data_IF_332226764407
#
_entry.id   IF_332226764407
#
_cell.length_a   1.000
_cell.length_b   1.000
_cell.length_c   1.000
_cell.angle_alpha   90.00
_cell.angle_beta   90.00
_cell.angle_gamma   90.00
#
_symmetry.space_group_name_H-M   'P 1'
#
loop_
_entity.id
_entity.type
_entity.pdbx_description
1 polymer ?
#
# COMPACT_ATOMS: atom_id res chain seq x y z
N UNK A 1 -19.86 22.65 -30.30
CA UNK A 1 -19.43 21.93 -29.36
C UNK A 1 -18.29 21.38 -28.69
N UNK A 2 -17.27 22.21 -28.60
CA UNK A 2 -16.33 22.03 -27.45
C UNK A 2 -16.89 22.84 -26.23
N UNK A 3 -17.80 23.63 -26.14
CA UNK A 3 -17.93 24.37 -24.57
C UNK A 3 -18.39 23.63 -23.86
N UNK A 4 -19.73 22.73 -24.12
CA UNK A 4 -20.49 22.31 -23.45
C UNK A 4 -19.95 21.04 -22.39
N UNK A 5 -18.72 19.97 -23.39
CA UNK A 5 -18.04 18.97 -23.12
C UNK A 5 -17.16 19.18 -21.69
N UNK A 6 -16.80 20.70 -21.85
CA UNK A 6 -16.18 21.05 -20.75
C UNK A 6 -17.10 21.32 -19.23
N UNK A 7 -18.10 22.01 -19.59
CA UNK A 7 -19.06 22.50 -18.32
C UNK A 7 -19.37 21.09 -17.55
N UNK A 8 -19.97 20.48 -18.68
CA UNK A 8 -20.27 18.65 -18.07
C UNK A 8 -19.06 18.15 -17.14
N UNK A 9 -17.91 18.02 -17.73
CA UNK A 9 -16.44 17.39 -17.33
C UNK A 9 -16.58 17.75 -15.76
N UNK A 10 -16.50 19.19 -15.72
CA UNK A 10 -15.96 19.80 -14.39
C UNK A 10 -17.17 19.63 -13.39
N UNK A 11 -18.77 19.86 -13.87
CA UNK A 11 -19.74 18.97 -12.73
C UNK A 11 -19.61 18.36 -11.98
N UNK A 12 -19.37 17.31 -12.94
CA UNK A 12 -18.96 15.71 -12.44
C UNK A 12 -17.75 15.35 -11.40
N UNK A 13 -16.83 16.21 -12.13
CA UNK A 13 -15.66 16.82 -10.98
C UNK A 13 -16.14 17.37 -9.50
N UNK A 14 -16.45 18.15 -9.63
CA UNK A 14 -17.40 18.67 -8.89
C UNK A 14 -18.40 17.84 -7.68
N UNK A 15 -19.19 17.72 -8.48
CA UNK A 15 -19.88 15.96 -7.97
C UNK A 15 -19.15 14.91 -6.66
N UNK A 16 -18.16 14.58 -7.68
CA UNK A 16 -16.86 13.26 -7.35
C UNK A 16 -16.70 14.52 -5.81
N UNK A 17 -16.08 15.29 -5.98
CA UNK A 17 -15.02 15.96 -4.91
C UNK A 17 -16.23 16.31 -3.46
N UNK A 18 -17.05 16.49 -4.27
CA UNK A 18 -18.17 16.59 -3.04
C UNK A 18 -18.73 15.50 -2.29
N UNK A 19 -19.03 14.51 -2.78
CA UNK A 19 -19.38 12.79 -2.29
C UNK A 19 -17.68 12.68 -2.04
N UNK A 20 -16.85 12.58 -2.41
CA UNK A 20 -15.70 12.36 -1.80
C UNK A 20 -15.01 13.35 -0.27
N UNK A 21 -15.49 14.08 0.20
CA UNK A 21 -15.59 14.90 1.39
C UNK A 21 -16.10 14.95 1.88
N UNK A 22 -17.87 14.14 1.61
CA UNK A 22 -18.82 14.08 2.54
C UNK A 22 -18.28 12.28 3.16
N UNK A 23 -17.62 11.16 2.26
CA UNK A 23 -17.29 10.16 2.66
C UNK A 23 -16.20 9.70 3.77
N UNK A 24 -15.16 10.98 3.39
CA UNK A 24 -13.84 11.50 4.35
C UNK A 24 -14.41 12.08 5.72
N UNK A 25 -15.61 13.09 5.67
CA UNK A 25 -16.39 13.00 6.96
C UNK A 25 -17.00 12.20 7.82
N UNK A 26 -17.70 10.87 6.89
CA UNK A 26 -17.94 9.86 7.37
C UNK A 26 -16.89 8.70 8.19
N UNK A 27 -16.17 8.74 7.80
CA UNK A 27 -15.22 7.86 8.17
C UNK A 27 -13.62 8.41 9.11
N UNK A 28 -13.60 9.36 8.85
CA UNK A 28 -12.75 10.05 9.72
C UNK A 28 -12.98 11.37 10.41
N UNK A 29 -14.88 11.94 11.08
CA UNK A 29 -15.22 12.80 11.71
C UNK A 29 -15.67 14.33 10.98
N UNK A 30 -14.17 14.55 9.69
CA UNK A 30 -14.21 15.95 9.50
C UNK A 30 -13.60 15.66 8.51
N UNK A 31 -13.81 16.32 7.21
CA UNK A 31 -13.30 16.57 5.62
C UNK A 31 -11.56 16.35 6.13
N UNK A 32 -10.65 15.50 5.38
CA UNK A 32 -9.40 15.51 5.62
C UNK A 32 -8.32 16.33 5.44
N UNK A 33 -8.99 17.37 4.19
CA UNK A 33 -8.60 18.54 4.34
C UNK A 33 -8.59 19.72 5.32
N UNK A 34 -9.50 20.02 6.13
CA UNK A 34 -9.99 20.87 6.81
C UNK A 34 -8.79 19.92 8.48
N UNK A 35 -8.69 18.83 8.46
CA UNK A 35 -7.74 18.58 9.65
C UNK A 35 -6.50 18.94 9.72
N UNK A 36 -6.42 18.76 8.33
CA UNK A 36 -4.79 19.17 7.57
C UNK A 36 -4.52 20.16 7.30
N UNK A 37 -4.96 21.28 7.15
CA UNK A 37 -4.86 22.60 6.92
C UNK A 37 -4.17 23.32 8.29
N UNK A 38 -4.94 23.37 9.98
CA UNK A 38 -4.41 23.77 10.50
C UNK A 38 -3.06 23.32 11.18
N UNK A 39 -2.96 21.98 10.64
CA UNK A 39 -1.68 21.56 11.26
C UNK A 39 -0.37 22.12 10.55
N UNK A 40 -0.68 22.15 9.06
CA UNK A 40 0.46 22.79 8.15
C UNK A 40 0.69 24.25 8.63
N UNK A 41 -0.39 24.61 9.34
CA UNK A 41 -0.22 26.37 9.58
C UNK A 41 0.56 25.97 11.29
N UNK A 42 0.03 25.76 12.06
CA UNK A 42 0.60 25.25 13.09
C UNK A 42 1.94 25.00 13.36
N UNK A 43 2.27 24.28 12.38
CA UNK A 43 3.51 23.48 12.54
C UNK A 43 4.61 24.71 12.10
N UNK A 44 3.96 25.47 10.78
CA UNK A 44 4.51 26.27 9.75
C UNK A 44 5.41 25.45 8.50
N UNK A 45 4.47 24.18 8.48
CA UNK A 45 4.91 23.52 7.23
C UNK A 45 4.79 23.61 6.32
N UNK A 46 5.00 22.97 5.15
CA UNK A 46 4.56 22.66 3.98
C UNK A 46 4.01 21.25 3.59
N UNK A 47 3.30 21.47 2.63
CA UNK A 47 1.87 19.94 2.25
C UNK A 47 3.24 18.95 2.18
N UNK A 48 4.59 19.08 1.50
CA UNK A 48 5.57 17.84 1.17
C UNK A 48 6.14 17.33 2.45
N UNK A 49 6.72 18.39 3.52
CA UNK A 49 6.96 18.00 5.02
C UNK A 49 5.93 17.38 5.48
N UNK A 50 4.86 17.31 5.70
CA UNK A 50 4.22 16.92 6.61
C UNK A 50 3.97 15.55 5.48
N UNK A 51 3.58 15.83 4.63
CA UNK A 51 3.80 13.97 3.60
C UNK A 51 4.93 13.42 4.01
N UNK A 52 5.87 13.71 4.43
CA UNK A 52 6.88 12.67 4.54
C UNK A 52 7.12 12.58 6.10
N UNK A 53 6.34 13.07 6.82
CA UNK A 53 5.97 12.89 8.49
C UNK A 53 4.94 11.61 8.17
N UNK A 54 3.95 11.78 7.30
CA UNK A 54 3.06 10.55 7.59
C UNK A 54 3.10 9.40 6.79
N UNK A 55 4.34 9.42 5.74
CA UNK A 55 4.49 8.51 4.93
C UNK A 55 3.98 8.33 3.35
N UNK A 56 3.65 9.42 3.15
CA UNK A 56 2.87 10.04 2.18
C UNK A 56 3.50 10.28 1.06
N UNK A 57 3.17 10.31 -0.52
CA UNK A 57 3.52 11.63 -1.35
C UNK A 57 2.97 12.32 -1.34
N UNK A 58 3.49 13.97 -1.36
CA UNK A 58 2.94 15.08 -1.98
C UNK A 58 2.03 15.20 -2.35
N UNK A 59 1.81 14.67 -3.52
CA UNK A 59 0.44 14.10 -4.98
C UNK A 59 -0.25 13.43 -3.75
N UNK A 60 -0.23 12.48 -3.46
CA UNK A 60 -1.14 11.42 -2.56
C UNK A 60 -1.96 12.64 -1.56
N UNK A 61 -1.07 13.32 -0.35
CA UNK A 61 -1.58 14.07 0.52
C UNK A 61 -2.46 15.44 -0.27
N UNK A 62 -2.05 16.11 -1.27
CA UNK A 62 -2.52 17.13 -1.98
C UNK A 62 -4.14 16.60 -2.97
N UNK A 63 -3.88 15.38 -3.51
CA UNK A 63 -5.14 14.56 -3.50
C UNK A 63 -6.26 14.32 -2.40
N UNK A 64 -6.37 13.84 -1.51
CA UNK A 64 -6.81 13.72 -0.49
C UNK A 64 -7.03 14.59 0.42
N UNK A 65 -6.62 16.31 0.54
CA UNK A 65 -6.77 17.11 0.85
C UNK A 65 -7.92 18.30 0.26
N UNK A 66 -7.62 17.73 -1.14
CA UNK A 66 -8.48 18.41 -2.19
C UNK A 66 -9.92 17.54 -2.25
N UNK A 67 -9.91 16.80 -1.76
CA UNK A 67 -11.09 15.65 -1.92
C UNK A 67 -11.46 14.93 -3.31
N UNK A 68 -10.08 15.27 -4.14
CA UNK A 68 -10.33 14.30 -5.18
C UNK A 68 -10.09 12.48 -4.64
N UNK A 69 -9.63 12.14 -3.50
CA UNK A 69 -9.18 11.01 -3.05
C UNK A 69 -10.31 11.10 -2.00
N UNK A 70 -10.71 9.86 -1.57
CA UNK A 70 -11.52 9.63 -0.22
C UNK A 70 -11.11 9.05 0.79
N UNK A 71 -10.22 8.04 0.33
CA UNK A 71 -9.99 6.90 1.19
C UNK A 71 -8.04 6.94 1.31
N UNK A 72 -7.82 7.10 2.93
CA UNK A 72 -6.37 6.24 3.36
C UNK A 72 -6.32 4.84 3.32
N UNK A 73 -5.64 4.42 2.47
CA UNK A 73 -5.49 3.23 2.10
C UNK A 73 -4.22 2.51 3.53
N UNK A 74 -3.63 3.43 4.26
CA UNK A 74 -2.58 2.64 4.82
C UNK A 74 -3.10 3.24 6.28
N UNK A 75 -3.30 2.23 7.06
CA UNK A 75 -3.77 2.90 8.60
C UNK A 75 -2.32 3.45 9.47
N UNK A 76 -1.27 2.76 9.10
CA UNK A 76 -0.32 3.44 9.53
C UNK A 76 -0.46 5.09 9.54
N UNK A 77 -0.70 5.42 8.29
CA UNK A 77 -0.74 6.66 8.06
C UNK A 77 -1.63 8.13 9.35
N UNK A 78 -2.91 7.14 8.98
CA UNK A 78 -3.97 7.29 9.76
C UNK A 78 -3.31 7.82 11.23
N UNK A 79 -2.80 7.03 11.98
CA UNK A 79 -2.35 6.84 13.15
C UNK A 79 -1.04 7.81 13.68
N UNK A 80 -0.18 8.00 12.60
CA UNK A 80 0.54 9.30 12.24
C UNK A 80 0.02 10.30 12.73
N UNK A 81 -0.70 10.47 11.33
CA UNK A 81 -1.52 12.17 11.40
C UNK A 81 -2.70 12.41 12.71
N UNK A 82 -3.08 11.25 13.35
CA UNK A 82 -3.61 10.99 15.12
C UNK A 82 -2.36 11.72 15.99
N UNK A 83 -1.41 11.62 15.65
CA UNK A 83 0.10 11.48 16.40
C UNK A 83 0.45 13.06 16.48
N UNK A 84 0.38 13.52 15.27
CA UNK A 84 0.66 14.90 14.87
C UNK A 84 -0.14 15.62 15.51
N UNK A 85 -1.36 15.44 15.33
CA UNK A 85 -3.04 16.01 15.69
C UNK A 85 -2.30 16.13 17.41
N UNK A 86 -2.02 14.69 18.28
CA UNK A 86 -1.82 14.96 19.59
C UNK A 86 -1.07 15.85 19.79
N UNK A 87 0.32 15.78 19.09
CA UNK A 87 1.61 16.53 19.74
C UNK A 87 1.40 18.00 19.35
N UNK A 88 0.46 18.63 18.50
CA UNK A 88 -0.08 19.82 18.21
C UNK A 88 -0.55 20.31 19.08
N UNK A 89 -1.92 19.61 19.71
CA UNK A 89 -2.67 19.59 20.95
C UNK A 89 -2.25 19.82 22.30
N UNK A 90 -1.11 19.46 22.09
CA UNK A 90 -0.19 19.55 23.71
C UNK A 90 -0.16 21.32 23.85
N UNK A 91 -0.64 21.38 25.69
CA UNK A 91 -0.71 22.90 25.87
C UNK A 91 0.67 23.26 25.90
N UNK A 92 1.72 22.55 26.21
CA UNK A 92 2.99 23.51 25.94
C UNK A 92 3.57 23.36 24.71
N UNK A 93 2.69 23.02 23.49
CA UNK A 93 3.02 22.90 21.95
C UNK A 93 3.80 24.22 21.65
N UNK A 94 3.20 25.54 22.23
CA UNK A 94 3.85 26.75 21.61
C UNK A 94 5.25 27.43 22.64
N UNK A 95 4.86 26.79 23.59
CA UNK A 95 6.87 26.82 24.06
C UNK A 95 8.00 25.67 23.82
N UNK A 96 7.64 24.81 23.14
CA UNK A 96 8.32 23.62 22.79
C UNK A 96 9.37 24.41 21.63
N UNK A 97 10.74 24.07 22.37
CA UNK A 97 12.22 24.04 20.94
C UNK A 97 11.72 23.84 19.71
N UNK A 98 12.02 24.33 18.49
CA UNK A 98 11.90 23.54 16.85
C UNK A 98 12.85 22.65 16.96
N UNK A 99 13.29 22.26 17.66
CA UNK A 99 14.30 21.24 17.80
C UNK A 99 13.39 19.90 17.95
N UNK A 100 13.30 20.22 19.35
CA UNK A 100 12.27 19.12 20.01
C UNK A 100 11.04 19.02 19.19
N UNK A 101 10.03 19.77 18.92
CA UNK A 101 9.34 19.30 17.83
C UNK A 101 9.08 18.17 16.49
N UNK A 102 10.82 19.45 16.08
CA UNK A 102 11.50 18.23 14.59
C UNK A 102 11.82 16.27 15.07
N UNK A 103 12.08 16.30 16.38
CA UNK A 103 12.84 15.36 17.04
C UNK A 103 11.31 14.21 17.23
N UNK A 104 10.20 14.83 17.66
CA UNK A 104 8.79 14.02 18.09
C UNK A 104 8.48 13.90 16.64
N UNK A 105 8.43 14.67 15.50
CA UNK A 105 7.73 14.23 14.26
C UNK A 105 8.74 13.13 13.59
N UNK A 106 9.98 13.17 13.79
CA UNK A 106 10.85 12.15 13.51
C UNK A 106 10.69 10.73 14.28
N UNK A 107 10.23 10.83 15.15
CA UNK A 107 9.65 9.73 16.50
C UNK A 107 8.36 8.80 15.35
N UNK A 108 7.63 10.25 15.52
CA UNK A 108 5.89 9.67 14.98
C UNK A 108 6.13 9.07 13.31
N UNK A 109 7.01 9.82 12.68
CA UNK A 109 8.00 8.98 11.31
C UNK A 109 7.89 7.41 11.31
N UNK A 110 9.17 7.45 12.44
CA UNK A 110 9.83 6.00 12.36
C UNK A 110 9.04 5.27 13.27
N UNK A 111 7.61 5.55 13.99
CA UNK A 111 7.07 4.47 14.66
C UNK A 111 6.38 3.54 13.16
N UNK A 112 6.93 3.12 13.34
CA UNK A 112 6.00 1.49 12.46
C UNK A 112 4.35 1.59 13.14
N UNK A 113 3.18 0.73 12.59
CA UNK A 113 1.99 0.53 12.73
C UNK A 113 2.79 -0.64 13.83
N UNK A 114 2.72 -0.63 15.06
CA UNK A 114 2.92 -2.54 15.98
C UNK A 114 1.94 -3.21 15.29
N UNK A 115 2.14 -3.81 13.79
CA UNK A 115 1.92 -4.83 13.51
C UNK A 115 2.32 -5.93 14.51
N UNK A 116 1.61 -6.75 15.07
CA UNK A 116 2.03 -8.35 15.91
C UNK A 116 3.21 -8.78 15.06
N UNK A 117 4.58 -8.18 15.47
CA UNK A 117 5.77 -8.94 14.78
C UNK A 117 6.98 -8.20 16.11
N UNK A 118 6.59 -8.41 16.90
CA UNK A 118 7.41 -8.54 18.48
C UNK A 118 7.51 -9.28 19.78
N UNK A 119 7.28 -10.88 19.13
CA UNK A 119 7.54 -12.17 19.47
C UNK A 119 8.57 -13.18 18.63
N UNK A 120 9.67 -12.37 18.48
CA UNK A 120 10.71 -13.35 18.07
C UNK A 120 11.99 -13.06 18.64
N UNK A 121 11.77 -13.15 19.85
CA UNK A 121 13.67 -13.35 20.61
C UNK A 121 13.68 -14.01 21.94
N UNK A 122 13.51 -15.10 21.82
CA UNK A 122 14.50 -16.05 22.40
C UNK A 122 14.58 -17.38 22.46
N UNK A 123 15.77 -18.08 22.04
CA UNK A 123 16.32 -19.60 21.97
C UNK A 123 16.14 -20.33 21.04
N UNK A 124 17.48 -20.34 20.71
CA UNK A 124 18.34 -21.82 20.26
C UNK A 124 19.56 -21.26 19.96
N UNK A 125 20.67 -21.24 21.06
CA UNK A 125 22.01 -21.23 20.70
C UNK A 125 22.38 -22.81 20.89
N UNK A 126 22.39 -24.09 19.63
CA UNK A 126 23.71 -24.78 20.61
C UNK A 126 23.37 -26.09 19.56
N UNK A 127 24.10 -26.57 18.69
CA UNK A 127 25.24 -27.47 18.44
C UNK A 127 25.45 -28.00 17.27
N UNK A 128 27.14 -28.21 17.20
CA UNK A 128 27.73 -28.28 16.17
C UNK A 128 27.63 -29.76 15.84
N UNK A 129 27.94 -30.14 14.65
CA UNK A 129 28.90 -31.78 14.19
C UNK A 129 27.66 -32.04 13.25
N UNK A 130 28.55 -32.71 12.73
CA UNK A 130 29.53 -33.04 11.45
C UNK A 130 29.93 -33.58 10.35
N UNK A 131 30.63 -33.94 9.41
CA UNK A 131 31.38 -34.82 8.80
C UNK A 131 30.24 -35.42 7.89
N UNK A 132 30.91 -35.66 6.20
CA UNK A 132 30.65 -36.31 5.34
C UNK A 132 30.82 -36.23 3.97
N UNK A 133 32.03 -36.60 3.57
CA UNK A 133 32.61 -36.40 2.41
C UNK A 133 32.01 -37.01 1.26
N UNK A 134 31.81 -37.30 -0.24
CA UNK A 134 31.78 -38.03 -1.12
C UNK A 134 31.34 -37.83 -2.65
N UNK A 135 32.16 -37.29 -3.39
CA UNK A 135 32.24 -37.21 -5.30
C UNK A 135 31.29 -37.97 -5.82
N UNK A 136 30.86 -37.78 -7.08
CA UNK A 136 32.31 -37.27 -8.05
C UNK A 136 31.11 -37.27 -9.61
N UNK A 137 31.78 -36.28 -10.26
CA UNK A 137 31.75 -36.67 -11.80
C UNK A 137 30.99 -36.12 -12.79
N UNK A 138 31.24 -35.14 -13.63
CA UNK A 138 31.85 -34.95 -14.98
C UNK A 138 31.56 -34.83 -16.10
N UNK A 139 32.62 -33.80 -16.56
CA UNK A 139 32.43 -33.15 -18.14
C UNK A 139 31.51 -32.57 -18.98
N UNK A 140 32.39 -31.11 -19.45
CA UNK A 140 32.03 -30.93 -20.36
C UNK A 140 32.90 -31.54 -21.71
N UNK A 141 32.92 -31.67 -23.24
CA UNK A 141 32.04 -30.05 -23.65
C UNK A 141 31.43 -29.66 -25.22
N UNK A 142 31.40 -28.91 -25.62
CA UNK A 142 31.84 -29.05 -27.12
C UNK A 142 31.34 -27.87 -28.31
N UNK A 143 31.26 -27.09 -28.61
CA UNK A 143 30.28 -25.62 -29.55
C UNK A 143 29.82 -26.20 -31.14
N UNK A 144 30.11 -24.95 -31.26
CA UNK A 144 29.75 -24.69 -32.66
C UNK A 144 27.59 -24.19 -32.85
N UNK A 145 27.26 -22.92 -33.83
CA UNK A 145 28.30 -21.96 -34.73
C UNK A 145 27.52 -21.51 -35.26
N UNK A 146 27.37 -19.77 -35.13
CA UNK A 146 26.84 -19.01 -36.51
C UNK A 146 25.63 -18.35 -36.73
N UNK A 147 25.55 -17.31 -36.35
CA UNK A 147 25.04 -16.29 -37.31
C UNK A 147 23.41 -15.69 -37.09
N UNK A 148 23.22 -14.27 -37.16
CA UNK A 148 22.85 -13.47 -37.18
C UNK A 148 20.73 -12.89 -37.26
N UNK A 149 21.13 -11.67 -36.63
CA UNK A 149 19.58 -11.11 -36.43
C UNK A 149 19.29 -10.60 -35.69
N UNK A 150 19.83 -9.15 -36.14
CA UNK A 150 19.00 -7.87 -35.79
C UNK A 150 18.90 -7.75 -34.35
N UNK A 151 19.48 -6.08 -33.92
CA UNK A 151 19.26 -5.44 -32.54
C UNK A 151 17.79 -5.16 -32.85
N UNK A 152 16.97 -5.16 -31.59
CA UNK A 152 16.09 -3.79 -31.39
C UNK A 152 16.30 -2.67 -31.04
N UNK A 153 15.67 -1.67 -32.32
CA UNK A 153 16.19 -0.35 -31.82
C UNK A 153 14.93 0.27 -30.82
N UNK A 154 15.41 0.71 -29.86
CA UNK A 154 14.35 1.37 -29.27
C UNK A 154 13.35 2.14 -29.99
N UNK A 155 12.26 1.38 -29.42
CA UNK A 155 11.06 2.18 -28.96
C UNK A 155 10.36 2.39 -27.79
N UNK A 156 10.48 3.53 -27.10
CA UNK A 156 10.16 3.91 -25.91
C UNK A 156 8.61 3.86 -25.31
N UNK A 157 8.25 3.15 -24.39
CA UNK A 157 6.70 2.95 -24.42
C UNK A 157 5.88 3.85 -23.88
N UNK A 158 5.42 4.76 -24.93
CA UNK A 158 4.35 5.80 -25.19
C UNK A 158 3.22 4.99 -24.85
N UNK A 159 2.73 5.81 -23.82
CA UNK A 159 1.12 5.91 -23.66
C UNK A 159 0.13 5.07 -23.41
N UNK A 160 0.41 4.57 -22.76
CA UNK A 160 -1.24 3.43 -22.06
C UNK A 160 -0.52 3.60 -20.36
N UNK A 161 -1.29 4.17 -19.94
CA UNK A 161 -0.75 4.38 -17.86
C UNK A 161 -2.37 4.94 -17.53
N UNK A 162 -3.35 4.94 -18.28
CA UNK A 162 -4.47 6.05 -17.42
C UNK A 162 -6.33 5.04 -17.93
N UNK A 163 -5.94 3.73 -18.25
CA UNK A 163 -6.92 2.83 -17.94
C UNK A 163 -6.34 1.74 -16.46
N UNK A 164 -7.17 1.68 -15.96
CA UNK A 164 -6.68 0.89 -14.09
C UNK A 164 -6.46 -0.38 -14.81
N UNK A 165 -5.19 -0.66 -13.98
CA UNK A 165 -4.84 -2.10 -14.30
C UNK A 165 -6.11 -3.03 -14.26
N UNK A 166 -5.48 -3.85 -15.15
CA UNK A 166 -6.91 -4.94 -15.51
C UNK A 166 -7.31 -5.96 -14.58
N UNK A 167 -8.50 -6.42 -14.43
CA UNK A 167 -8.96 -7.48 -13.16
C UNK A 167 -7.80 -8.49 -12.97
N UNK A 168 -7.41 -8.87 -14.11
CA UNK A 168 -6.16 -9.72 -13.84
C UNK A 168 -4.81 -9.58 -12.86
N UNK A 169 -4.82 -7.98 -13.39
CA UNK A 169 -3.18 -7.65 -13.02
C UNK A 169 -3.03 -7.33 -11.21
N UNK A 170 -5.04 -6.58 -11.11
CA UNK A 170 -5.18 -6.61 -9.62
C UNK A 170 -4.99 -7.90 -8.79
N UNK A 171 -5.83 -8.97 -9.21
CA UNK A 171 -5.85 -9.88 -8.64
C UNK A 171 -4.38 -10.50 -8.37
N UNK A 172 -3.32 -10.48 -9.57
CA UNK A 172 -2.13 -10.99 -9.13
C UNK A 172 -1.15 -9.99 -8.33
N UNK A 173 -1.60 -9.03 -7.98
CA UNK A 173 -1.03 -7.98 -7.09
C UNK A 173 -1.33 -8.72 -5.64
N UNK A 174 -2.33 -8.84 -5.46
CA UNK A 174 -3.10 -9.54 -4.12
C UNK A 174 -2.30 -10.92 -3.76
N UNK A 175 -2.02 -11.31 -5.05
CA UNK A 175 -1.51 -13.05 -4.95
C UNK A 175 0.02 -12.76 -4.27
N UNK A 176 0.39 -12.05 -5.08
CA UNK A 176 1.75 -11.48 -4.94
C UNK A 176 2.09 -11.25 -3.47
N UNK A 177 1.33 -10.33 -3.27
CA UNK A 177 1.05 -9.20 -1.65
C UNK A 177 1.36 -10.76 -0.18
N UNK A 178 0.06 -12.07 -0.61
CA UNK A 178 -0.19 -12.59 0.14
C UNK A 178 1.06 -13.64 0.32
N UNK A 179 1.25 -14.10 -0.62
CA UNK A 179 2.75 -14.70 -0.70
C UNK A 179 3.86 -14.72 -0.83
N UNK A 180 4.51 -13.17 -0.57
CA UNK A 180 5.63 -12.52 0.09
C UNK A 180 5.76 -12.79 1.28
N UNK A 181 3.95 -12.56 2.54
CA UNK A 181 4.10 -12.80 3.64
C UNK A 181 3.96 -14.21 4.42
N UNK A 182 3.62 -15.34 3.59
CA UNK A 182 3.44 -16.33 3.93
C UNK A 182 3.40 -17.19 2.88
N UNK A 183 3.99 -18.70 3.16
CA UNK A 183 3.99 -19.67 2.29
C UNK A 183 2.13 -20.16 2.06
N UNK A 184 2.03 -20.82 0.58
CA UNK A 184 1.10 -21.52 0.42
C UNK A 184 -0.34 -21.91 1.35
N UNK A 185 1.13 -23.00 1.84
CA UNK A 185 0.92 -24.01 3.02
C UNK A 185 0.40 -23.50 4.17
N UNK A 186 0.84 -22.16 5.08
CA UNK A 186 0.36 -21.37 6.18
C UNK A 186 -0.42 -20.66 5.74
N UNK A 187 -1.08 -20.24 4.21
CA UNK A 187 -2.44 -19.46 3.86
C UNK A 187 -3.47 -20.37 4.50
N UNK A 188 -3.15 -21.59 3.62
CA UNK A 188 -4.67 -22.79 3.51
C UNK A 188 -4.37 -23.15 5.53
N UNK A 189 -3.57 -22.93 6.37
CA UNK A 189 -3.99 -23.13 7.84
C UNK A 189 -4.62 -22.43 8.05
N UNK A 190 -4.22 -20.65 7.75
CA UNK A 190 -5.24 -19.91 8.39
C UNK A 190 -6.59 -20.07 8.21
N UNK A 191 -6.49 -20.12 6.12
CA UNK A 191 -8.12 -20.16 6.32
C UNK A 191 -8.71 -21.23 6.64
N UNK A 192 -7.95 -22.60 7.49
CA UNK A 192 -8.74 -23.42 8.18
C UNK A 192 -9.01 -22.79 9.17
N UNK A 193 -8.83 -22.28 10.33
CA UNK A 193 -8.72 -21.62 11.54
C UNK A 193 -9.74 -20.62 11.57
N UNK A 194 -9.76 -19.64 10.13
CA UNK A 194 -10.75 -18.83 10.07
C UNK A 194 -12.44 -19.51 9.49
N UNK A 195 -12.36 -19.97 8.74
CA UNK A 195 -13.46 -21.24 8.25
C UNK A 195 -14.80 -20.90 8.88
N UNK A 196 -14.63 -21.34 10.25
CA UNK A 196 -16.04 -21.76 10.78
C UNK A 196 -16.17 -20.22 11.81
N UNK A 197 -16.19 -19.24 11.39
CA UNK A 197 -16.37 -18.06 12.78
C UNK A 197 -16.31 -16.96 11.55
N UNK A 198 -15.74 -16.80 9.77
CA UNK A 198 -15.48 -16.16 8.64
C UNK A 198 -15.34 -16.89 7.48
N UNK A 199 -16.19 -17.79 6.97
CA UNK A 199 -15.78 -18.52 5.66
C UNK A 199 -15.53 -17.53 4.77
N UNK A 200 -15.55 -16.42 4.40
CA UNK A 200 -16.12 -15.58 3.48
C UNK A 200 -14.36 -15.23 3.36
N UNK A 201 -13.93 -14.67 4.77
CA UNK A 201 -12.22 -14.31 4.94
C UNK A 201 -11.37 -15.79 4.33
N UNK A 202 -12.03 -17.14 4.90
CA UNK A 202 -11.35 -18.15 4.32
C UNK A 202 -10.95 -18.33 3.07
N UNK A 203 -12.64 -18.03 2.26
CA UNK A 203 -12.35 -18.11 0.88
C UNK A 203 -11.07 -17.08 -0.07
N UNK A 204 -11.31 -15.67 0.94
CA UNK A 204 -10.27 -15.07 0.28
C UNK A 204 -9.03 -15.68 0.07
N UNK A 205 -8.69 -15.95 1.39
CA UNK A 205 -7.12 -16.44 1.72
C UNK A 205 -7.16 -17.66 0.72
N UNK A 206 -7.81 -18.35 0.59
CA UNK A 206 -7.94 -19.82 -0.46
C UNK A 206 -7.32 -19.27 -1.76
N UNK A 207 -8.52 -17.91 -2.32
CA UNK A 207 -8.23 -18.20 -3.50
C UNK A 207 -7.27 -17.51 -3.88
N UNK A 208 -6.51 -16.10 -2.84
CA UNK A 208 -5.49 -15.25 -3.58
C UNK A 208 -4.35 -16.24 -2.69
N UNK A 209 -4.25 -16.83 -2.26
CA UNK A 209 -3.00 -17.17 -1.46
C UNK A 209 -2.37 -18.60 -2.06
N UNK A 210 -3.33 -19.96 -2.49
CA UNK A 210 -3.17 -21.18 -3.24
C UNK A 210 -3.59 -21.12 -4.21
N UNK A 211 -4.83 -20.43 -4.17
CA UNK A 211 -5.59 -20.81 -5.88
C UNK A 211 -5.05 -20.23 -6.86
N UNK A 212 -5.47 -20.09 -8.20
CA UNK A 212 -4.48 -20.10 -9.48
C UNK A 212 -5.16 -18.74 -9.67
N UNK A 213 -3.89 -18.34 -11.12
CA UNK A 213 -4.47 -17.31 -10.92
C UNK A 213 -5.99 -16.62 -11.92
N UNK A 214 -5.87 -17.63 -12.78
CA UNK A 214 -7.88 -17.49 -13.04
C UNK A 214 -8.81 -17.59 -12.12
N UNK A 215 -8.47 -18.63 -11.23
CA UNK A 215 -9.26 -18.47 -10.03
C UNK A 215 -9.76 -17.18 -8.96
N UNK A 216 -8.51 -16.94 -9.15
CA UNK A 216 -7.91 -15.22 -7.84
C UNK A 216 -8.29 -14.13 -9.17
N UNK A 217 -8.49 -13.82 -10.63
CA UNK A 217 -9.24 -12.86 -11.42
C UNK A 217 -10.78 -13.06 -11.61
N UNK A 218 -11.15 -14.12 -11.98
CA UNK A 218 -12.46 -14.65 -11.42
C UNK A 218 -12.96 -13.94 -10.53
N UNK A 219 -12.90 -14.77 -9.44
CA UNK A 219 -13.16 -13.92 -7.76
C UNK A 219 -12.75 -12.46 -8.09
N UNK A 220 -12.03 -12.10 -8.49
CA UNK A 220 -11.88 -10.29 -8.24
C UNK A 220 -12.85 -9.78 -8.83
N UNK A 221 -13.36 -9.97 -10.16
CA UNK A 221 -14.64 -9.67 -10.96
C UNK A 221 -15.38 -9.84 -10.13
N UNK A 222 -15.71 -10.87 -9.76
CA UNK A 222 -17.73 -11.45 -9.17
C UNK A 222 -17.22 -10.34 -7.46
N UNK A 223 -16.32 -10.30 -7.36
CA UNK A 223 -16.61 -9.69 -5.55
C UNK A 223 -16.36 -7.92 -5.75
N UNK A 224 -15.75 -7.66 -6.58
CA UNK A 224 -14.95 -5.74 -6.55
C UNK A 224 -16.29 -5.45 -7.81
N UNK A 225 -16.48 -6.11 -8.40
CA UNK A 225 -17.21 -5.63 -10.11
C UNK A 225 -18.52 -5.46 -9.87
N UNK A 226 -19.11 -6.57 -9.05
CA UNK A 226 -21.02 -6.99 -8.98
C UNK A 226 -21.42 -5.96 -7.98
N UNK A 227 -20.22 -5.41 -6.97
CA UNK A 227 -20.62 -4.22 -5.79
C UNK A 227 -20.43 -3.02 -6.35
N UNK A 228 -20.25 -2.61 -7.20
CA UNK A 228 -19.54 -1.35 -8.19
C UNK A 228 -21.42 -0.79 -9.06
#
# INVERSE_FOLDING_TARGET
MRIVKGLVGLAVTEDTVARNRALQAEWYGEPLGDRIRPLLDRLGMSQSGLAGVLGLSAPMLSQLMSGRRAKISNPAVLHRLMAVEELVADPGFDGMASAEIKRRLDEIRAEAPATTSGLRRTGHSGAEGGGGDGMSGGRAPGGHGAAGGEGPRGEGPSGEGAAGRGPAESARLVQTVLREVASAAEIEAAADLLAERFPDLAEVLRVYGAGRASEAEAHFVRTILRHA
#
